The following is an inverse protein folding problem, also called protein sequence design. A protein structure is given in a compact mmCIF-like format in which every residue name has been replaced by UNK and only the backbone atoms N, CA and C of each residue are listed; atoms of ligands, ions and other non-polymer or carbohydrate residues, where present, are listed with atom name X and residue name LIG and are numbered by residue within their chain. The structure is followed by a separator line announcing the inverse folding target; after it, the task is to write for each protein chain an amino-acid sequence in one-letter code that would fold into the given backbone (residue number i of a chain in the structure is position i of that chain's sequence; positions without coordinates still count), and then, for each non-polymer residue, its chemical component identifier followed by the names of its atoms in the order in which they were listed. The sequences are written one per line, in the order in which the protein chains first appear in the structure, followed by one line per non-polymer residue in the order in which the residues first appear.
data_IF_613316798447
#
_entry.id   IF_613316798447
#
_cell.length_a   1.000
_cell.length_b   1.000
_cell.length_c   1.000
_cell.angle_alpha   90.00
_cell.angle_beta   90.00
_cell.angle_gamma   90.00
#
_symmetry.space_group_name_H-M   'P 1'
#
loop_
_entity.id
_entity.type
_entity.pdbx_description
1 polymer ?
#
# COMPACT_ATOMS: atom_id res chain seq x y z
N UNK A 1 1.90 16.35 28.16
CA UNK A 1 2.64 15.66 27.61
C UNK A 1 1.66 14.07 27.01
N UNK A 2 1.03 13.93 25.75
CA UNK A 2 0.98 12.71 24.87
C UNK A 2 1.92 10.98 25.74
N UNK A 3 0.98 10.41 25.72
CA UNK A 3 2.08 9.12 26.12
C UNK A 3 2.62 8.73 25.15
N UNK A 4 3.44 8.48 25.34
CA UNK A 4 4.10 7.40 23.96
C UNK A 4 3.73 6.09 23.45
N UNK A 5 2.89 5.56 24.30
CA UNK A 5 2.30 4.35 23.83
C UNK A 5 0.97 4.47 23.44
N UNK A 6 0.33 5.53 23.68
CA UNK A 6 -0.93 6.25 22.75
C UNK A 6 -0.32 6.62 21.50
N UNK A 7 0.91 7.53 21.50
CA UNK A 7 1.04 8.05 19.42
C UNK A 7 1.68 6.41 19.16
N UNK A 8 2.17 5.40 19.49
CA UNK A 8 2.32 4.29 18.86
C UNK A 8 1.15 3.59 18.04
N UNK A 9 0.43 3.77 19.46
CA UNK A 9 -1.22 2.88 18.69
C UNK A 9 -1.87 3.68 17.68
N UNK A 10 -1.58 4.88 17.65
CA UNK A 10 -2.40 6.02 16.83
C UNK A 10 -1.59 5.95 15.43
N UNK A 11 -0.36 6.16 15.22
CA UNK A 11 0.65 5.53 14.54
C UNK A 11 0.12 4.69 13.43
N UNK A 12 0.18 2.89 14.50
CA UNK A 12 -0.32 1.93 13.73
C UNK A 12 -1.49 1.98 13.23
N UNK A 13 -2.08 2.60 13.72
CA UNK A 13 -3.72 2.87 13.22
C UNK A 13 -3.87 3.52 11.89
N UNK A 14 -3.26 4.80 11.75
CA UNK A 14 -2.80 5.16 10.54
C UNK A 14 -2.43 4.39 9.53
N UNK A 15 -1.27 3.67 9.45
CA UNK A 15 -1.08 2.69 8.82
C UNK A 15 -1.86 1.52 8.34
N UNK A 16 -2.63 1.20 8.84
CA UNK A 16 -3.28 -0.08 8.74
C UNK A 16 -3.77 -0.26 6.43
N UNK A 17 -4.40 1.30 6.61
CA UNK A 17 -4.05 1.07 4.82
C UNK A 17 -3.57 0.58 4.25
N UNK A 18 -1.88 1.08 4.61
CA UNK A 18 -0.10 0.72 3.82
C UNK A 18 -0.28 -0.80 4.39
N UNK A 19 -0.63 -1.61 5.08
CA UNK A 19 -0.65 -2.80 5.55
C UNK A 19 -1.95 -3.84 4.64
N UNK A 20 -3.10 -3.17 4.28
CA UNK A 20 -4.04 -3.50 3.44
C UNK A 20 -3.91 -3.56 2.05
N UNK A 21 -3.29 -2.48 1.77
CA UNK A 21 -2.74 -2.43 0.26
C UNK A 21 -2.58 -3.59 -0.51
N UNK A 22 -1.21 -4.31 0.06
CA UNK A 22 -0.75 -5.36 -0.56
C UNK A 22 -2.12 -6.81 -0.65
N UNK A 23 -2.66 -7.01 0.14
CA UNK A 23 -3.47 -7.92 0.03
C UNK A 23 -4.78 -7.54 -1.03
N UNK A 24 -5.28 -6.17 -1.04
CA UNK A 24 -6.10 -5.52 -1.84
C UNK A 24 -5.89 -5.32 -3.12
N UNK A 25 -4.15 -5.19 -3.44
CA UNK A 25 -3.84 -5.38 -4.47
C UNK A 25 -3.71 -6.88 -5.21
N UNK A 26 -4.20 -8.26 -4.53
CA UNK A 26 -4.07 -9.58 -4.55
C UNK A 26 -5.57 -9.64 -5.50
N UNK A 27 -6.70 -8.98 -4.84
CA UNK A 27 -8.32 -8.94 -5.32
C UNK A 27 -8.47 -8.13 -6.97
N UNK A 28 -7.55 -7.30 -6.64
CA UNK A 28 -7.55 -6.43 -7.89
C UNK A 28 -6.91 -6.75 -8.94
N UNK A 29 -5.52 -7.33 -8.67
CA UNK A 29 -4.54 -7.38 -9.56
C UNK A 29 -5.09 -8.58 -11.03
N UNK A 30 -3.44 -8.75 -12.06
CA UNK A 30 -3.81 -9.69 -13.00
C UNK A 30 -3.79 -8.53 -13.97
N UNK A 31 -4.36 -7.72 -14.63
CA UNK A 31 -4.58 -6.65 -15.74
C UNK A 31 -3.10 -5.94 -15.69
N UNK A 32 -2.89 -5.69 -17.03
CA UNK A 32 -1.91 -4.62 -17.26
C UNK A 32 -0.53 -5.05 -16.59
N UNK A 33 0.00 -5.88 -16.94
CA UNK A 33 1.48 -6.08 -16.35
C UNK A 33 2.88 -4.70 -16.03
N UNK A 34 2.89 -4.48 -15.00
CA UNK A 34 3.90 -3.04 -15.03
C UNK A 34 4.90 -3.12 -15.92
N UNK A 35 5.76 -4.33 -16.08
CA UNK A 35 6.56 -4.12 -16.96
C UNK A 35 6.52 -4.12 -18.23
N UNK A 36 5.06 -4.30 -18.48
CA UNK A 36 5.05 -5.21 -20.02
C UNK A 36 5.75 -6.47 -20.45
N UNK A 37 5.80 -7.70 -19.55
CA UNK A 37 6.87 -8.69 -19.78
C UNK A 37 8.43 -8.26 -20.29
N UNK A 38 8.81 -7.13 -20.08
CA UNK A 38 10.26 -6.91 -20.63
C UNK A 38 10.93 -7.63 -19.68
N UNK A 39 12.49 -7.65 -20.17
CA UNK A 39 13.37 -7.94 -19.48
C UNK A 39 14.67 -6.76 -18.87
N UNK A 40 14.99 -6.68 -18.10
CA UNK A 40 16.58 -5.91 -17.85
C UNK A 40 17.36 -6.25 -18.40
N UNK A 41 18.60 -5.32 -17.87
CA UNK A 41 19.93 -5.86 -19.28
C UNK A 41 20.09 -7.07 -18.69
N UNK A 42 20.27 -7.24 -17.86
CA UNK A 42 20.91 -9.04 -16.77
C UNK A 42 19.77 -9.98 -17.87
N UNK A 43 18.68 -9.82 -19.01
CA UNK A 43 18.40 -10.90 -19.00
C UNK A 43 16.79 -11.50 -18.30
N UNK A 44 16.93 -11.06 -17.35
CA UNK A 44 16.01 -11.62 -15.96
C UNK A 44 14.72 -10.15 -16.23
N UNK A 45 13.64 -10.78 -16.05
CA UNK A 45 11.75 -9.74 -15.96
C UNK A 45 12.59 -8.67 -14.75
N UNK A 46 11.79 -7.44 -15.48
CA UNK A 46 12.28 -6.04 -14.60
C UNK A 46 11.07 -6.78 -13.03
N UNK A 47 9.99 -6.76 -13.08
CA UNK A 47 9.68 -6.49 -11.54
C UNK A 47 8.78 -8.39 -11.83
N UNK A 48 8.19 -8.93 -12.92
CA UNK A 48 7.49 -10.02 -12.93
C UNK A 48 6.06 -10.00 -13.12
N UNK A 49 5.65 -10.94 -13.14
CA UNK A 49 4.16 -11.31 -13.62
C UNK A 49 3.37 -11.07 -12.92
N UNK A 50 3.84 -10.73 -11.46
CA UNK A 50 2.61 -10.74 -9.79
C UNK A 50 2.21 -9.02 -9.95
N UNK A 51 3.39 -8.15 -10.81
CA UNK A 51 3.23 -6.65 -10.82
C UNK A 51 2.17 -5.93 -11.52
N UNK A 52 1.04 -5.79 -11.45
CA UNK A 52 -0.18 -5.22 -12.74
C UNK A 52 -0.32 -3.92 -12.19
N UNK A 53 -0.93 -3.29 -13.36
CA UNK A 53 -1.07 -1.78 -12.99
C UNK A 53 -2.73 -2.00 -12.65
N UNK A 54 -3.70 -3.04 -12.91
CA UNK A 54 -5.00 -3.15 -11.73
C UNK A 54 -5.05 -3.11 -9.93
N UNK A 55 -3.48 -4.11 -9.91
CA UNK A 55 -3.40 -4.69 -8.75
C UNK A 55 -2.97 -3.24 -7.89
N UNK A 56 -1.85 -2.35 -9.14
CA UNK A 56 -1.51 -1.58 -8.11
C UNK A 56 -2.72 -0.03 -7.75
N UNK A 57 -3.87 0.47 -8.99
CA UNK A 57 -4.63 1.20 -9.09
C UNK A 57 -5.54 0.59 -7.97
N UNK A 58 -6.27 -0.24 -8.09
CA UNK A 58 -6.98 -1.18 -7.32
C UNK A 58 -6.60 -0.96 -5.65
N UNK A 59 -5.67 -1.68 -5.61
CA UNK A 59 -4.97 -1.75 -4.51
C UNK A 59 -4.73 -0.91 -3.59
N UNK A 60 -4.30 0.65 -3.75
CA UNK A 60 -4.57 2.08 -3.55
C UNK A 60 -5.63 2.91 -3.24
N UNK A 61 -6.94 2.51 -4.23
CA UNK A 61 -8.35 2.46 -4.02
C UNK A 61 -8.79 2.03 -2.80
N UNK A 62 -8.89 0.52 -3.15
CA UNK A 62 -9.38 -0.14 -1.61
C UNK A 62 -9.09 0.43 -0.78
N UNK A 63 -7.16 0.41 -0.11
CA UNK A 63 -6.79 0.76 0.84
C UNK A 63 -7.27 1.78 1.12
N UNK A 64 -7.25 3.29 0.28
CA UNK A 64 -8.09 4.78 0.67
C UNK A 64 -9.17 4.38 1.21
N UNK A 65 -10.01 4.14 0.47
CA UNK A 65 -11.66 3.91 0.93
C UNK A 65 -11.21 3.13 2.46
N UNK A 66 -10.33 2.16 2.40
CA UNK A 66 -10.40 1.50 4.26
C UNK A 66 -10.06 2.72 4.95
N UNK A 67 -8.94 3.48 4.52
CA UNK A 67 -8.88 4.46 5.36
C UNK A 67 -9.68 5.53 5.83
N UNK A 68 -10.74 6.18 5.11
CA UNK A 68 -11.48 6.84 5.43
C UNK A 68 -12.96 6.51 6.37
N UNK A 69 -12.75 4.81 6.16
CA UNK A 69 -13.73 4.30 7.36
C UNK A 69 -13.28 4.29 8.77
N UNK A 70 -11.73 4.27 8.66
CA UNK A 70 -10.99 4.51 9.89
C UNK A 70 -11.03 5.61 10.40
N UNK A 71 -10.56 6.62 9.41
CA UNK A 71 -11.03 8.22 9.92
C UNK A 71 -12.84 8.11 10.48
N UNK A 72 -13.82 7.75 9.38
CA UNK A 72 -14.80 8.11 10.21
C UNK A 72 -15.18 7.08 11.35
N UNK A 73 -14.23 6.30 11.79
CA UNK A 73 -14.58 5.52 13.33
C UNK A 73 -13.84 6.18 14.00
N UNK A 74 -13.01 7.25 13.85
CA UNK A 74 -12.66 7.90 14.55
C UNK A 74 -12.86 9.12 15.38
N UNK A 75 -13.68 9.60 14.41
CA UNK A 75 -14.81 10.63 14.66
C UNK A 75 -15.67 10.23 15.88
N UNK A 76 -15.95 9.39 15.89
CA UNK A 76 -16.86 8.38 16.87
C UNK A 76 -16.66 8.36 17.78
N UNK A 77 -15.12 7.32 17.92
CA UNK A 77 -14.27 7.51 19.37
C UNK A 77 -13.69 8.54 19.83
N UNK A 78 -13.70 9.14 21.43
CA UNK A 78 -13.09 10.49 21.64
C UNK A 78 -11.64 10.13 21.85
N UNK A 79 -11.31 9.09 21.94
CA UNK A 79 -9.98 8.89 21.84
C UNK A 79 -8.87 9.95 20.55
N UNK A 80 -9.90 10.50 19.74
CA UNK A 80 -8.55 10.68 18.35
C UNK A 80 -9.16 11.79 17.67
N UNK A 81 -10.08 12.07 18.36
CA UNK A 81 -10.42 13.89 18.36
C UNK A 81 -9.87 15.07 18.02
N UNK A 82 -8.56 14.68 17.56
CA UNK A 82 -7.24 15.64 16.93
C UNK A 82 -7.03 15.73 15.37
N UNK A 83 -7.47 14.65 14.86
CA UNK A 83 -7.46 13.86 13.48
C UNK A 83 -7.67 15.18 12.29
N UNK A 84 -6.64 15.03 11.04
CA UNK A 84 -7.03 15.90 10.33
C UNK A 84 -8.15 15.68 9.11
N UNK A 85 -8.56 16.54 9.24
CA UNK A 85 -9.30 17.17 7.60
C UNK A 85 -9.44 15.69 6.85
N UNK A 86 -11.08 15.11 6.36
CA UNK A 86 -10.82 14.09 5.58
C UNK A 86 -10.51 14.15 4.52
N UNK A 87 -10.10 15.29 3.51
CA UNK A 87 -8.95 14.99 2.74
C UNK A 87 -8.17 14.73 2.74
N UNK A 88 -7.60 15.38 4.02
CA UNK A 88 -5.73 15.00 4.34
C UNK A 88 -6.19 13.40 4.79
N UNK A 89 -6.78 12.84 5.92
CA UNK A 89 -7.36 11.22 5.78
C UNK A 89 -7.34 10.85 4.64
N UNK A 90 -7.81 10.91 3.65
CA UNK A 90 -7.90 10.08 2.06
C UNK A 90 -6.39 9.88 1.44
N UNK A 91 -5.79 11.75 1.49
CA UNK A 91 -4.57 12.08 0.32
C UNK A 91 -3.55 10.84 1.42
N UNK A 92 -3.78 10.86 3.10
CA UNK A 92 -2.73 10.15 3.56
C UNK A 92 -2.67 8.59 3.33
N UNK A 93 -4.37 8.21 2.98
CA UNK A 93 -4.00 6.95 3.32
C UNK A 93 -3.78 6.17 1.89
N UNK A 94 -3.94 7.08 0.95
CA UNK A 94 -3.55 7.37 -0.39
C UNK A 94 -2.25 7.08 -1.22
N UNK A 95 -1.89 7.85 -0.04
CA UNK A 95 -0.21 7.75 -0.46
C UNK A 95 0.39 6.63 0.34
N UNK A 96 0.34 6.50 1.41
CA UNK A 96 0.60 5.45 2.21
C UNK A 96 0.74 4.16 1.52
N UNK A 97 -1.04 4.04 1.16
CA UNK A 97 -1.17 2.86 0.21
C UNK A 97 -0.05 2.75 -1.11
N UNK A 98 -0.34 3.55 -2.00
CA UNK A 98 0.39 3.97 -2.80
C UNK A 98 2.23 3.72 -2.53
N UNK A 99 2.45 3.73 -1.58
CA UNK A 99 4.05 4.37 -1.54
C UNK A 99 4.27 2.50 -0.70
N UNK A 100 3.69 1.78 -0.04
CA UNK A 100 3.33 0.31 0.15
C UNK A 100 3.64 -0.76 -1.31
N UNK A 101 2.36 -0.27 -2.11
CA UNK A 101 2.82 -1.29 -3.31
C UNK A 101 3.86 -1.02 -4.06
N UNK A 102 4.59 0.85 -3.88
CA UNK A 102 5.64 0.98 -4.75
C UNK A 102 7.01 -0.11 -4.03
N UNK A 103 6.77 0.29 -2.71
CA UNK A 103 8.08 -0.48 -1.82
C UNK A 103 7.81 -1.94 -2.33
N UNK A 104 6.47 -2.76 -2.19
CA UNK A 104 6.50 -3.79 -2.60
C UNK A 104 7.18 -4.37 -4.44
N UNK A 105 6.45 -3.45 -5.33
CA UNK A 105 6.88 -3.30 -6.28
C UNK A 105 8.40 -3.48 -6.58
N UNK A 106 9.31 -2.23 -5.60
CA UNK A 106 10.81 -2.09 -5.67
C UNK A 106 11.32 -3.52 -5.15
N UNK A 107 10.57 -4.08 -3.93
CA UNK A 107 11.31 -5.18 -3.45
C UNK A 107 11.30 -6.55 -4.58
N UNK A 108 10.69 -6.34 -5.31
CA UNK A 108 10.22 -7.59 -6.74
C UNK A 108 11.65 -7.09 -7.40
N UNK A 109 11.57 -5.70 -7.79
CA UNK A 109 12.93 -5.45 -8.85
C UNK A 109 14.15 -5.86 -8.32
N UNK A 110 14.26 -6.06 -6.78
CA UNK A 110 15.52 -6.16 -6.11
C UNK A 110 15.52 -8.06 -6.69
N UNK A 111 14.56 -8.53 -5.96
CA UNK A 111 14.26 -10.33 -6.27
C UNK A 111 14.28 -10.95 -7.20
N UNK A 112 14.39 -10.08 -8.62
CA UNK A 112 14.69 -10.32 -9.82
C UNK A 112 15.96 -9.76 -9.97
N UNK A 113 16.93 -9.26 -9.51
CA UNK A 113 18.27 -8.78 -9.67
C UNK A 113 19.14 -9.73 -9.14
N UNK A 114 18.69 -10.44 -8.09
CA UNK A 114 19.35 -11.25 -7.27
C UNK A 114 19.14 -13.19 -7.76
N UNK A 115 18.25 -13.27 -8.69
CA UNK A 115 17.97 -14.13 -9.78
C UNK A 115 16.58 -15.21 -8.46
N UNK A 116 15.79 -14.52 -7.73
CA UNK A 116 14.73 -15.22 -7.25
C UNK A 116 13.78 -14.96 -8.04
N UNK A 117 13.00 -16.08 -8.49
CA UNK A 117 11.95 -16.29 -9.14
C UNK A 117 10.38 -15.66 -8.46
N UNK A 118 9.25 -15.31 -9.10
CA UNK A 118 7.83 -15.12 -8.79
C UNK A 118 7.84 -16.37 -7.62
N UNK A 119 7.44 -15.94 -6.88
CA UNK A 119 6.51 -16.86 -5.27
C UNK A 119 7.74 -17.27 -5.14
N UNK A 120 9.23 -16.92 -4.43
CA UNK A 120 10.61 -17.10 -3.76
C UNK A 120 10.82 -15.76 -3.36
#
# INVERSE_FOLDING_TARGET
MVDPLFQAVEALYVFIPAFAANSAAVLTGGYGKMDFGRNFIDGKRILGDGKTWSGYIGGTVLASILGLILYSLMLVFPLFANYPDPLLALYGAALLSAGSLTGDAFGSFIKRRIGIQRGG
#
